data_IF_853337202687
#
_entry.id   IF_853337202687
#
_cell.length_a   1.000
_cell.length_b   1.000
_cell.length_c   1.000
_cell.angle_alpha   90.00
_cell.angle_beta   90.00
_cell.angle_gamma   90.00
#
_symmetry.space_group_name_H-M   'P 1'
#
loop_
_entity.id
_entity.type
_entity.pdbx_description
1 polymer ?
#
# COMPACT_ATOMS: atom_id res chain seq x y z
N UNK A 1 7.14 10.29 -19.32
CA UNK A 1 7.22 9.89 -18.53
C UNK A 1 8.49 10.23 -17.57
N UNK A 2 9.58 10.73 -17.00
CA UNK A 2 11.62 10.58 -16.92
C UNK A 2 11.87 9.10 -17.04
N UNK A 3 12.06 8.48 -18.10
CA UNK A 3 12.17 7.26 -17.81
C UNK A 3 13.48 6.92 -17.31
N UNK A 4 14.37 7.80 -17.30
CA UNK A 4 15.91 7.71 -16.68
C UNK A 4 15.61 7.64 -15.31
N UNK A 5 14.86 8.85 -14.74
CA UNK A 5 14.91 8.73 -13.15
C UNK A 5 14.10 7.68 -12.76
N UNK A 6 13.17 7.17 -13.47
CA UNK A 6 12.69 6.10 -12.94
C UNK A 6 13.16 4.82 -12.88
N UNK A 7 14.30 4.75 -13.96
CA UNK A 7 14.65 3.18 -14.12
C UNK A 7 16.03 2.90 -13.39
N UNK A 8 16.80 4.59 -12.70
CA UNK A 8 17.61 4.80 -11.41
C UNK A 8 17.20 4.39 -10.54
N UNK A 9 15.85 4.10 -10.30
CA UNK A 9 14.96 3.40 -8.74
C UNK A 9 15.88 1.87 -8.87
N UNK A 10 15.99 1.23 -9.81
CA UNK A 10 16.27 -0.21 -10.23
C UNK A 10 18.06 -0.38 -9.27
N UNK A 11 18.19 -1.39 -9.48
CA UNK A 11 19.55 -2.10 -9.49
C UNK A 11 20.63 -2.69 -10.34
N UNK A 12 20.16 -2.25 -11.43
CA UNK A 12 20.88 -2.23 -12.87
C UNK A 12 21.59 -1.12 -13.20
N UNK A 13 22.52 -1.49 -13.70
CA UNK A 13 23.75 -0.49 -14.58
C UNK A 13 23.55 0.47 -15.03
N UNK A 14 23.68 1.99 -14.34
CA UNK A 14 23.74 3.22 -15.32
C UNK A 14 23.95 3.73 -16.69
N UNK A 15 24.89 2.83 -16.56
CA UNK A 15 24.94 2.55 -18.41
C UNK A 15 23.32 1.90 -19.36
N UNK A 16 23.25 0.94 -18.82
CA UNK A 16 21.75 0.36 -19.13
C UNK A 16 21.02 0.83 -19.01
N UNK A 17 20.86 1.74 -18.03
CA UNK A 17 19.56 2.35 -17.59
C UNK A 17 19.44 4.03 -18.77
N UNK A 18 20.04 3.98 -19.08
CA UNK A 18 20.77 5.40 -20.00
C UNK A 18 20.06 4.64 -21.33
N UNK A 19 20.23 3.36 -21.88
CA UNK A 19 20.04 2.83 -23.00
C UNK A 19 18.28 2.53 -23.07
N UNK A 20 17.74 1.94 -22.18
CA UNK A 20 16.49 1.52 -21.58
C UNK A 20 15.79 2.76 -21.85
N UNK A 21 16.60 3.69 -20.69
CA UNK A 21 15.67 4.74 -20.61
C UNK A 21 15.30 6.07 -22.37
N UNK A 22 16.08 5.56 -22.97
CA UNK A 22 16.13 6.13 -24.59
C UNK A 22 15.44 5.18 -25.33
N UNK A 23 15.28 3.83 -25.16
CA UNK A 23 14.49 2.73 -25.65
C UNK A 23 12.75 3.07 -25.15
N UNK A 24 12.77 3.42 -24.32
CA UNK A 24 11.49 3.65 -24.06
C UNK A 24 10.90 5.12 -24.40
N UNK A 25 11.75 6.10 -24.46
CA UNK A 25 10.79 7.48 -24.91
C UNK A 25 10.87 6.99 -26.77
N UNK A 26 11.72 6.34 -27.05
CA UNK A 26 11.56 6.09 -28.90
C UNK A 26 10.46 5.30 -29.19
N UNK A 27 9.73 4.70 -28.27
CA UNK A 27 8.49 3.65 -28.14
C UNK A 27 7.55 4.63 -27.51
N UNK A 28 7.65 5.78 -27.53
CA UNK A 28 6.43 6.78 -27.21
C UNK A 28 6.22 6.27 -25.63
N UNK A 29 6.50 5.18 -24.86
CA UNK A 29 5.77 4.42 -23.73
C UNK A 29 5.55 6.03 -23.14
N UNK A 30 4.55 5.85 -22.13
CA UNK A 30 3.63 6.02 -21.12
C UNK A 30 3.38 5.70 -19.90
N UNK A 31 3.54 6.57 -18.87
CA UNK A 31 3.31 6.05 -17.71
C UNK A 31 2.19 4.86 -17.11
N UNK A 32 0.94 5.35 -18.31
CA UNK A 32 -0.10 4.31 -18.10
C UNK A 32 0.21 2.76 -18.76
N UNK A 33 1.07 2.94 -19.72
CA UNK A 33 1.40 1.81 -19.53
C UNK A 33 2.28 0.53 -19.29
N UNK A 34 2.51 1.11 -17.86
CA UNK A 34 3.33 0.39 -16.87
C UNK A 34 2.67 -1.20 -16.59
N UNK A 35 1.01 -1.00 -16.62
CA UNK A 35 0.16 -1.52 -15.87
C UNK A 35 0.20 -3.12 -17.69
N UNK A 36 0.96 -2.80 -18.38
CA UNK A 36 0.83 -3.70 -19.58
C UNK A 36 2.31 -4.55 -19.55
N UNK A 37 3.17 -3.82 -19.09
CA UNK A 37 4.37 -4.31 -19.13
C UNK A 37 4.56 -5.86 -18.69
N UNK A 38 5.69 -6.16 -19.85
CA UNK A 38 5.15 -8.41 -19.78
C UNK A 38 6.64 -8.44 -20.05
N UNK A 39 7.22 -9.82 -19.74
CA UNK A 39 8.52 -10.11 -20.20
C UNK A 39 8.07 -9.87 -21.68
N UNK A 40 7.47 -10.64 -22.91
CA UNK A 40 7.40 -10.89 -24.32
C UNK A 40 7.62 -8.75 -24.64
N UNK A 41 6.75 -7.96 -24.44
CA UNK A 41 7.07 -6.49 -24.84
C UNK A 41 8.03 -6.04 -24.84
N UNK A 42 8.80 -6.24 -23.27
CA UNK A 42 10.14 -5.66 -22.88
C UNK A 42 11.02 -6.10 -23.40
N UNK A 43 11.31 -7.61 -24.06
CA UNK A 43 11.99 -8.19 -24.63
C UNK A 43 12.08 -7.38 -26.43
N UNK A 44 10.40 -7.30 -26.66
CA UNK A 44 11.19 -6.77 -28.40
C UNK A 44 10.97 -5.67 -28.48
N UNK A 45 10.79 -4.73 -27.59
CA UNK A 45 11.62 -3.19 -27.34
C UNK A 45 13.05 -3.46 -26.87
N UNK A 46 13.64 -4.34 -27.12
CA UNK A 46 15.27 -4.66 -27.44
C UNK A 46 15.80 -4.83 -25.34
N UNK A 47 14.76 -5.67 -24.42
CA UNK A 47 15.70 -5.74 -22.87
C UNK A 47 15.59 -7.13 -23.47
N UNK A 48 16.51 -7.57 -24.10
CA UNK A 48 16.45 -9.12 -23.43
C UNK A 48 17.00 -9.82 -22.82
N UNK A 49 18.00 -9.23 -21.89
CA UNK A 49 18.33 -9.75 -20.75
C UNK A 49 17.49 -9.97 -19.77
N UNK A 50 17.26 -11.65 -19.12
CA UNK A 50 15.80 -11.71 -18.15
C UNK A 50 16.18 -11.04 -16.92
N UNK A 51 17.32 -10.96 -16.59
CA UNK A 51 17.61 -9.91 -14.95
C UNK A 51 17.31 -8.96 -15.10
N UNK A 52 17.23 -8.24 -16.28
CA UNK A 52 17.02 -6.39 -16.60
C UNK A 52 15.36 -6.51 -16.54
N UNK A 53 14.55 -6.78 -17.52
CA UNK A 53 13.12 -7.39 -17.19
C UNK A 53 12.74 -7.15 -16.06
N UNK A 54 13.22 -8.66 -15.23
CA UNK A 54 12.27 -8.60 -13.62
C UNK A 54 12.76 -7.49 -12.62
N UNK A 55 13.96 -6.68 -12.74
CA UNK A 55 14.07 -5.47 -12.05
C UNK A 55 13.26 -4.34 -12.63
N UNK A 56 12.70 -4.48 -13.50
CA UNK A 56 11.94 -2.91 -14.30
C UNK A 56 10.04 -3.63 -14.22
N UNK A 57 9.93 -5.09 -14.11
CA UNK A 57 8.97 -5.68 -13.89
C UNK A 57 8.19 -5.34 -12.32
N UNK A 58 9.40 -5.78 -11.82
CA UNK A 58 9.14 -5.38 -10.12
C UNK A 58 8.99 -3.60 -9.68
N UNK A 59 10.21 -2.84 -10.87
CA UNK A 59 9.80 -1.44 -10.33
C UNK A 59 8.03 -1.07 -10.86
N UNK A 60 7.87 -1.84 -11.63
CA UNK A 60 6.17 -1.28 -12.40
C UNK A 60 5.27 -1.25 -11.53
N UNK A 61 4.97 -2.55 -10.72
CA UNK A 61 4.21 -3.26 -9.64
C UNK A 61 4.57 -2.65 -8.38
N UNK A 62 5.84 -1.78 -8.08
CA UNK A 62 6.26 -1.17 -6.76
C UNK A 62 5.04 0.40 -6.71
N UNK A 63 5.14 0.95 -8.28
CA UNK A 63 4.80 2.07 -8.33
C UNK A 63 3.14 1.97 -8.78
N UNK A 64 2.60 0.75 -9.55
CA UNK A 64 0.99 1.00 -9.05
C UNK A 64 0.72 0.06 -7.59
N UNK A 65 1.02 0.19 -6.96
CA UNK A 65 0.88 -0.31 -5.41
C UNK A 65 0.98 1.16 -4.70
N UNK A 66 1.78 1.69 -5.08
CA UNK A 66 1.95 3.02 -4.30
C UNK A 66 0.99 3.83 -4.80
N UNK A 67 0.23 4.01 -5.80
CA UNK A 67 -0.90 4.58 -6.48
C UNK A 67 -2.14 4.29 -5.22
N UNK A 68 -2.14 2.62 -5.66
CA UNK A 68 -3.33 1.73 -4.74
C UNK A 68 -3.16 2.84 -3.01
N UNK A 69 -2.10 2.53 -2.66
CA UNK A 69 -1.96 2.68 -1.34
C UNK A 69 -2.37 4.21 -1.08
N UNK A 70 -1.61 5.30 -1.70
CA UNK A 70 -1.91 6.50 -1.14
C UNK A 70 -3.63 7.12 -1.53
N UNK A 71 -3.72 6.50 -2.11
CA UNK A 71 -5.87 6.07 -2.08
C UNK A 71 -5.90 6.50 -0.90
N UNK A 72 -6.21 4.70 -0.32
CA UNK A 72 -6.72 3.67 0.68
C UNK A 72 -5.96 4.42 1.93
N UNK A 73 -4.85 5.01 2.12
CA UNK A 73 -4.38 5.87 3.37
C UNK A 73 -5.16 6.83 3.61
N UNK A 74 -5.60 7.95 2.39
CA UNK A 74 -6.32 9.24 2.68
C UNK A 74 -8.05 8.90 3.00
N UNK A 75 -8.43 7.54 2.57
CA UNK A 75 -9.92 6.95 3.22
C UNK A 75 -10.16 6.74 4.17
N UNK A 76 -9.35 5.84 4.66
CA UNK A 76 -8.98 5.35 6.08
C UNK A 76 -8.80 6.33 7.44
N UNK A 77 -7.81 7.17 6.79
CA UNK A 77 -7.57 8.74 7.63
C UNK A 77 -8.64 9.20 7.71
N UNK A 78 -9.40 9.40 7.01
CA UNK A 78 -10.71 10.36 6.58
C UNK A 78 -11.98 9.51 7.51
N UNK A 79 -12.27 8.30 7.28
CA UNK A 79 -12.60 7.21 8.12
C UNK A 79 -12.76 7.60 9.84
N UNK A 80 -11.23 7.30 10.05
CA UNK A 80 -10.62 7.68 11.44
C UNK A 80 -11.05 8.78 12.28
N UNK A 81 -10.86 10.09 11.20
CA UNK A 81 -11.53 11.62 11.23
C UNK A 81 -13.38 11.46 11.91
N UNK A 82 -14.04 10.66 11.60
CA UNK A 82 -15.41 10.32 11.25
C UNK A 82 -16.13 9.50 12.66
N UNK A 83 -14.97 8.32 12.89
CA UNK A 83 -15.50 7.71 13.94
C UNK A 83 -15.41 8.38 15.01
N UNK A 84 -15.03 8.99 15.41
CA UNK A 84 -14.89 9.96 16.76
C UNK A 84 -15.75 10.90 16.62
N UNK A 85 -16.98 11.78 15.39
CA UNK A 85 -17.74 12.03 15.87
C UNK A 85 -19.13 11.25 16.00
N UNK A 86 -19.12 10.25 14.99
CA UNK A 86 -20.07 9.10 15.44
C UNK A 86 -20.43 8.78 16.60
N UNK A 87 -18.94 7.95 17.17
CA UNK A 87 -18.75 7.86 18.67
C UNK A 87 -19.22 8.71 19.73
N UNK A 88 -19.25 10.03 19.72
CA UNK A 88 -20.05 11.04 20.56
C UNK A 88 -21.46 10.89 19.98
N UNK A 89 -21.67 11.21 18.73
CA UNK A 89 -23.16 11.07 18.76
C UNK A 89 -24.12 10.33 18.82
N UNK A 90 -23.50 9.00 18.60
CA UNK A 90 -24.04 7.32 19.20
C UNK A 90 -23.99 7.03 21.02
N UNK A 91 -23.20 7.58 21.63
CA UNK A 91 -23.37 7.82 22.55
C UNK A 91 -24.10 9.21 23.61
N UNK A 92 -24.42 10.02 22.60
CA UNK A 92 -24.80 10.99 23.72
C UNK A 92 -26.09 10.94 22.42
N UNK A 93 -26.92 10.04 21.53
CA UNK A 93 -28.22 9.49 21.32
C UNK A 93 -28.88 8.47 22.12
N UNK A 94 -27.94 7.06 22.22
CA UNK A 94 -27.89 6.67 23.17
C UNK A 94 -27.47 6.67 24.57
N UNK A 95 -28.16 7.21 25.69
CA UNK A 95 -27.99 7.69 27.00
C UNK A 95 -27.62 6.20 27.43
N UNK A 96 -26.23 6.17 27.37
CA UNK A 96 -25.72 5.33 28.54
C UNK A 96 -25.90 6.24 29.79
N UNK A 97 -26.51 6.32 30.53
CA UNK A 97 -27.09 7.03 32.00
C UNK A 97 -26.17 6.10 32.71
N UNK A 98 -25.05 6.39 33.60
CA UNK A 98 -23.98 6.31 34.36
C UNK A 98 -25.17 5.92 35.43
N UNK A 99 -25.77 5.69 35.83
CA UNK A 99 -26.75 4.97 36.81
C UNK A 99 -26.48 3.57 37.01
N UNK A 100 -25.22 3.52 38.65
CA UNK A 100 -25.25 2.53 38.97
C UNK A 100 -26.47 1.58 39.46
N UNK A 101 -27.22 0.86 39.02
CA UNK A 101 -27.73 -0.64 40.19
C UNK A 101 -28.21 -1.59 39.11
N UNK A 102 -28.74 -2.78 39.97
CA UNK A 102 -28.92 -4.10 39.36
C UNK A 102 -29.92 -4.37 38.12
N UNK A 103 -29.43 -5.15 37.12
CA UNK A 103 -30.35 -5.67 36.48
C UNK A 103 -29.59 -7.21 35.84
N UNK A 104 -30.36 -8.05 35.64
CA UNK A 104 -29.74 -9.27 35.79
C UNK A 104 -29.71 -9.69 34.21
N UNK A 105 -30.62 -9.00 33.15
CA UNK A 105 -30.82 -9.36 31.83
C UNK A 105 -30.08 -9.00 30.60
N UNK A 106 -28.56 -8.38 30.62
CA UNK A 106 -27.90 -8.32 29.39
C UNK A 106 -26.63 -9.11 29.26
N UNK A 107 -26.36 -10.19 28.58
CA UNK A 107 -25.75 -11.63 28.12
C UNK A 107 -25.89 -11.61 26.60
N UNK A 108 -26.89 -11.35 25.82
CA UNK A 108 -27.02 -11.78 24.21
C UNK A 108 -26.44 -11.21 23.34
N UNK A 109 -25.76 -10.06 24.04
CA UNK A 109 -24.60 -8.88 22.65
C UNK A 109 -23.03 -9.47 22.25
N UNK A 110 -22.83 -10.03 23.88
CA UNK A 110 -20.96 -10.50 23.94
C UNK A 110 -20.58 -11.04 22.78
N UNK A 111 -21.49 -12.19 22.21
CA UNK A 111 -20.80 -12.93 21.10
C UNK A 111 -20.14 -12.01 19.70
N UNK A 112 -20.89 -10.88 19.31
CA UNK A 112 -20.69 -10.25 17.92
C UNK A 112 -19.17 -9.38 18.30
N UNK A 113 -18.80 -8.82 19.17
CA UNK A 113 -18.26 -8.27 19.89
C UNK A 113 -16.86 -9.40 19.61
N UNK A 114 -16.50 -10.44 20.50
CA UNK A 114 -15.33 -11.24 19.88
C UNK A 114 -14.64 -11.50 18.44
N UNK A 115 -15.40 -11.23 17.14
CA UNK A 115 -15.18 -11.58 16.63
C UNK A 115 -14.56 -10.20 15.63
N UNK A 116 -14.44 -9.08 16.24
CA UNK A 116 -13.70 -7.91 15.92
C UNK A 116 -12.54 -7.56 16.66
N UNK A 117 -12.30 -8.25 17.48
CA UNK A 117 -10.74 -8.49 18.05
C UNK A 117 -9.88 -9.05 17.29
N UNK A 118 -10.06 -10.18 16.51
CA UNK A 118 -9.64 -10.73 15.69
C UNK A 118 -9.02 -10.30 14.49
N UNK A 119 -9.81 -9.20 13.92
CA UNK A 119 -9.29 -8.25 12.95
C UNK A 119 -8.36 -7.16 13.38
N UNK A 120 -8.18 -7.17 14.84
CA UNK A 120 -7.33 -5.93 15.79
C UNK A 120 -5.77 -6.88 15.76
N UNK A 121 -5.81 -7.95 15.84
CA UNK A 121 -4.72 -8.99 16.15
C UNK A 121 -3.86 -8.79 13.92
N UNK A 122 -4.75 -8.74 13.35
CA UNK A 122 -4.30 -9.28 12.15
C UNK A 122 -3.74 -7.87 11.81
N UNK A 123 -4.25 -6.76 12.35
CA UNK A 123 -3.73 -5.26 12.03
C UNK A 123 -2.40 -5.06 12.32
N UNK A 124 -2.13 -5.74 13.73
CA UNK A 124 -1.03 -5.71 15.11
C UNK A 124 0.42 -6.37 13.62
N UNK A 125 -0.51 -7.93 13.35
CA UNK A 125 0.82 -8.18 12.30
C UNK A 125 0.78 -7.23 11.32
N UNK A 126 -0.05 -6.85 10.66
CA UNK A 126 0.25 -6.18 9.35
C UNK A 126 1.10 -4.78 9.84
N UNK A 127 0.75 -4.14 10.90
CA UNK A 127 1.74 -3.09 11.55
C UNK A 127 3.19 -3.66 11.76
N UNK A 128 3.72 -4.84 12.39
CA UNK A 128 4.91 -5.35 12.64
C UNK A 128 5.34 -5.83 11.11
N UNK A 129 4.98 -6.68 10.29
CA UNK A 129 5.13 -6.83 8.75
C UNK A 129 5.72 -5.35 8.18
N UNK A 130 4.73 -4.55 8.45
CA UNK A 130 5.34 -2.87 8.18
C UNK A 130 6.15 -2.45 8.31
N UNK A 131 6.65 -2.54 9.66
CA UNK A 131 7.88 -2.09 10.55
C UNK A 131 9.03 -2.80 9.89
N UNK A 132 8.74 -4.44 9.73
CA UNK A 132 10.11 -5.43 9.27
C UNK A 132 10.06 -5.07 8.13
N UNK A 133 9.93 -4.63 7.01
CA UNK A 133 10.01 -4.14 5.68
C UNK A 133 10.46 -2.46 5.94
N UNK A 134 10.40 -2.38 6.75
CA UNK A 134 10.52 -0.72 6.93
C UNK A 134 12.09 -0.26 7.43
N UNK A 135 12.76 -1.45 8.31
CA UNK A 135 14.29 -0.64 8.98
C UNK A 135 15.16 -1.70 8.29
N UNK A 136 15.43 -1.13 7.01
CA UNK A 136 16.88 -1.33 5.92
C UNK A 136 17.21 -0.13 5.19
N UNK A 137 16.97 0.91 5.95
CA UNK A 137 17.76 2.58 5.38
C UNK A 137 18.17 3.11 6.56
N UNK A 138 19.12 3.27 7.10
CA UNK A 138 19.96 4.12 7.53
C UNK A 138 20.64 4.14 8.72
N UNK A 139 22.05 3.38 9.22
CA UNK A 139 22.60 2.98 9.61
C UNK A 139 23.87 3.46 9.12
N UNK A 140 24.96 4.61 9.03
CA UNK A 140 25.76 5.04 8.30
C UNK A 140 26.29 6.83 8.94
N UNK A 141 26.75 6.70 10.00
CA UNK A 141 27.66 7.89 10.41
C UNK A 141 28.18 7.52 11.92
#
# INVERSE_FOLDING_TARGET
MDWYSWLSKTNLELALVHEYALAFVRNELQREDLAYFNHEFLQSIGISVAKHRLEILKLARKEERGRMTNGLSRLVMAMYKTKRVIAKNVMAKWGFSKNSELSPYRNQWNGALKRLNGVSKSIKILKRVVALVGTSCGQGL
#
